data_IF_349375666048
#
_entry.id   IF_349375666048
#
_cell.length_a   1.000
_cell.length_b   1.000
_cell.length_c   1.000
_cell.angle_alpha   90.00
_cell.angle_beta   90.00
_cell.angle_gamma   90.00
#
_symmetry.space_group_name_H-M   'P 1'
#
loop_
_entity.id
_entity.type
_entity.pdbx_description
1 polymer ?
#
# COMPACT_ATOMS: atom_id res chain seq x y z
N UNK A 1 2.37 0.59 7.29
CA UNK A 1 2.56 -0.75 7.30
C UNK A 1 4.00 -0.79 8.17
N UNK A 2 3.81 -1.47 9.04
CA UNK A 2 3.49 -2.78 9.67
C UNK A 2 3.03 -2.18 10.87
N UNK A 3 2.24 -1.40 11.12
CA UNK A 3 1.99 -1.29 12.42
C UNK A 3 0.88 -2.78 13.19
N UNK A 4 1.33 -3.43 12.91
CA UNK A 4 0.79 -4.93 12.96
C UNK A 4 -0.05 -4.85 13.96
N UNK A 5 -1.41 -5.15 14.04
CA UNK A 5 -2.61 -4.90 14.92
C UNK A 5 -2.51 -6.66 15.53
N UNK A 6 -1.45 -6.64 16.45
CA UNK A 6 -0.84 -7.84 17.04
C UNK A 6 -1.15 -7.51 18.74
N UNK A 7 -1.04 -8.76 19.54
CA UNK A 7 -1.64 -8.26 20.60
C UNK A 7 -0.53 -7.79 22.18
N UNK A 8 0.10 -7.65 21.58
CA UNK A 8 1.15 -7.10 21.85
C UNK A 8 1.99 -5.61 21.99
N UNK A 9 1.02 -4.91 20.89
CA UNK A 9 1.36 -3.72 20.02
C UNK A 9 2.66 -3.57 19.84
N UNK A 10 3.50 -4.62 19.51
CA UNK A 10 4.73 -4.27 19.15
C UNK A 10 4.75 -3.94 17.15
N UNK A 11 5.97 -3.33 16.55
CA UNK A 11 6.09 -3.65 15.47
C UNK A 11 6.91 -4.39 15.13
N UNK A 12 7.01 -4.88 13.89
CA UNK A 12 8.03 -6.13 13.08
C UNK A 12 7.57 -7.11 13.67
N UNK A 13 6.56 -7.34 14.22
CA UNK A 13 6.39 -9.12 14.52
C UNK A 13 6.07 -9.59 13.62
N UNK A 14 6.20 -9.28 12.36
CA UNK A 14 5.56 -10.16 11.12
C UNK A 14 4.72 -11.24 11.00
N UNK A 15 3.49 -11.15 11.76
CA UNK A 15 2.61 -12.15 12.17
C UNK A 15 1.87 -12.23 10.69
N UNK A 16 1.95 -11.20 9.93
CA UNK A 16 0.62 -11.62 8.76
C UNK A 16 1.58 -12.41 7.36
N UNK A 17 2.90 -12.36 7.58
CA UNK A 17 3.83 -13.31 6.61
C UNK A 17 3.40 -15.04 7.14
N UNK A 18 3.14 -15.24 8.70
CA UNK A 18 2.92 -16.73 9.02
C UNK A 18 1.74 -17.24 8.00
N UNK A 19 1.92 -18.23 6.84
CA UNK A 19 1.03 -19.17 6.69
C UNK A 19 0.30 -19.35 7.39
N UNK A 20 -1.52 -18.86 7.29
CA UNK A 20 -2.55 -20.10 8.25
C UNK A 20 -3.32 -20.84 7.02
N UNK A 21 -3.35 -21.78 7.79
CA UNK A 21 -4.73 -22.69 6.70
C UNK A 21 -6.12 -22.67 7.15
N UNK A 22 -6.78 -23.25 6.50
CA UNK A 22 -6.96 -23.48 4.75
C UNK A 22 -6.17 -22.27 4.17
N UNK A 23 -5.97 -22.62 2.97
CA UNK A 23 -5.28 -21.45 1.70
C UNK A 23 -6.02 -20.31 1.85
N UNK A 24 -7.27 -20.56 2.27
CA UNK A 24 -8.41 -19.60 1.99
C UNK A 24 -8.28 -18.23 2.70
N UNK A 25 -7.88 -18.79 3.96
CA UNK A 25 -7.29 -17.76 5.11
C UNK A 25 -6.62 -16.56 4.24
N UNK A 26 -5.64 -16.56 3.42
CA UNK A 26 -5.17 -15.71 2.68
C UNK A 26 -5.79 -14.59 2.03
N UNK A 27 -6.72 -14.90 1.19
CA UNK A 27 -8.19 -14.44 0.71
C UNK A 27 -8.69 -13.34 1.60
N UNK A 28 -8.97 -14.14 2.90
CA UNK A 28 -9.99 -13.49 3.91
C UNK A 28 -9.14 -12.29 4.78
N UNK A 29 -7.65 -12.24 4.90
CA UNK A 29 -6.85 -11.51 5.62
C UNK A 29 -6.41 -10.51 4.49
N UNK A 30 -6.00 -10.73 3.58
CA UNK A 30 -5.88 -9.99 2.21
C UNK A 30 -7.26 -8.93 1.94
N UNK A 31 -8.80 -9.22 2.21
CA UNK A 31 -9.71 -8.95 1.99
C UNK A 31 -10.03 -7.97 3.22
N UNK A 32 -9.42 -8.01 4.13
CA UNK A 32 -9.90 -7.21 5.32
C UNK A 32 -8.93 -6.39 5.16
N UNK A 33 -7.97 -6.46 4.92
CA UNK A 33 -6.45 -4.98 4.45
C UNK A 33 -7.38 -4.17 3.51
N UNK A 34 -7.85 -4.77 2.65
CA UNK A 34 -8.81 -3.93 1.52
C UNK A 34 -9.56 -3.23 2.30
N UNK A 35 -10.68 -3.82 2.74
CA UNK A 35 -11.90 -3.49 3.62
C UNK A 35 -11.51 -2.45 5.08
N UNK A 36 -10.14 -2.31 5.60
CA UNK A 36 -9.70 -1.43 6.33
C UNK A 36 -9.68 0.29 5.58
N UNK A 37 -9.16 -0.24 4.90
CA UNK A 37 -8.78 0.99 3.56
C UNK A 37 -10.28 1.62 3.30
N UNK A 38 -11.35 0.83 2.75
CA UNK A 38 -12.62 1.30 1.89
C UNK A 38 -13.13 1.77 3.21
N UNK A 39 -13.29 1.57 4.39
CA UNK A 39 -13.69 2.27 5.76
C UNK A 39 -12.84 3.03 6.10
N UNK A 40 -11.81 3.19 6.03
CA UNK A 40 -11.13 4.63 5.73
C UNK A 40 -11.16 5.97 5.35
N UNK A 41 -11.54 5.30 3.66
CA UNK A 41 -12.39 5.83 2.72
C UNK A 41 -13.78 6.34 3.13
N UNK A 42 -14.82 5.54 3.59
CA UNK A 42 -16.14 5.97 4.02
C UNK A 42 -15.99 6.50 5.29
N UNK A 43 -15.15 6.91 6.78
CA UNK A 43 -14.95 7.30 7.61
C UNK A 43 -14.42 9.48 7.19
N UNK A 44 -13.48 9.00 6.40
CA UNK A 44 -13.19 10.51 5.67
C UNK A 44 -14.40 10.84 4.48
N UNK A 45 -14.85 10.27 3.75
CA UNK A 45 -15.90 11.23 3.31
C UNK A 45 -17.10 11.18 4.24
N UNK A 46 -17.26 11.14 5.58
CA UNK A 46 -18.21 11.91 6.21
C UNK A 46 -17.56 13.12 7.17
N UNK A 47 -16.31 13.13 7.20
CA UNK A 47 -16.03 14.37 7.62
C UNK A 47 -16.11 16.10 7.02
N UNK A 48 -16.29 16.87 7.64
CA UNK A 48 -16.70 18.29 7.24
C UNK A 48 -16.15 18.87 6.80
N UNK A 49 -14.58 18.37 7.40
CA UNK A 49 -13.34 18.55 6.51
C UNK A 49 -12.76 17.85 5.85
N UNK A 50 -13.28 17.88 5.11
CA UNK A 50 -12.79 16.55 4.06
C UNK A 50 -13.68 16.47 2.70
N UNK A 51 -13.03 16.84 1.26
CA UNK A 51 -13.38 17.26 0.07
C UNK A 51 -13.59 15.69 -0.33
N UNK A 52 -15.01 15.03 -0.29
CA UNK A 52 -15.01 13.51 -1.03
C UNK A 52 -14.38 13.63 -2.18
N UNK A 53 -14.62 14.43 -2.76
CA UNK A 53 -13.93 14.17 -4.34
C UNK A 53 -12.73 14.63 -4.17
N UNK A 54 -11.75 14.48 -3.63
CA UNK A 54 -10.70 14.89 -3.71
C UNK A 54 -9.75 13.87 -2.47
N UNK A 55 -10.15 12.43 -2.61
CA UNK A 55 -9.93 11.41 -1.75
C UNK A 55 -8.59 11.06 -2.57
N UNK A 56 -7.35 10.80 -1.66
CA UNK A 56 -6.31 9.96 -2.40
C UNK A 56 -5.63 9.25 -1.11
N UNK A 57 -5.18 7.78 -1.79
CA UNK A 57 -4.60 7.04 -1.03
C UNK A 57 -3.00 6.82 -1.56
N UNK A 58 -2.16 6.50 -0.10
CA UNK A 58 -0.89 5.62 -0.70
C UNK A 58 -0.42 4.94 -0.28
N UNK A 59 0.48 4.10 -0.90
CA UNK A 59 0.17 2.76 -0.19
C UNK A 59 2.32 2.55 -0.32
N UNK A 60 2.89 1.86 0.57
CA UNK A 60 4.40 1.40 0.33
C UNK A 60 4.43 -0.20 1.07
N UNK A 61 5.26 -0.44 -0.44
CA UNK A 61 5.60 -2.15 -0.35
C UNK A 61 4.13 -3.04 -0.30
N UNK A 62 3.87 -3.67 0.78
CA UNK A 62 2.89 -4.80 0.14
C UNK A 62 1.73 -3.74 0.77
N UNK A 63 1.42 -2.51 1.26
CA UNK A 63 1.00 -1.64 1.33
C UNK A 63 0.74 -0.87 -0.42
N UNK A 64 1.10 -1.12 -1.43
CA UNK A 64 1.09 -0.79 -2.70
C UNK A 64 0.38 -2.03 -3.59
N UNK A 65 0.54 -3.08 -3.03
CA UNK A 65 -0.33 -3.90 -3.36
C UNK A 65 -1.47 -4.16 -2.86
N UNK A 66 -2.23 -4.21 -1.30
CA UNK A 66 -3.51 -3.75 -0.89
C UNK A 66 -4.11 -2.82 -1.46
N UNK A 67 -3.13 -0.92 -2.12
CA UNK A 67 -4.06 -0.57 -2.72
C UNK A 67 -3.75 -0.52 -3.90
N UNK A 68 -3.31 -1.14 -4.90
CA UNK A 68 -3.72 -1.71 -6.17
C UNK A 68 -4.45 -3.00 -6.60
N UNK A 69 -5.32 -2.89 -5.34
CA UNK A 69 -6.23 -3.74 -5.74
C UNK A 69 -7.46 -3.04 -5.17
N UNK A 70 -7.35 -2.45 -3.84
CA UNK A 70 -8.41 -1.55 -3.11
C UNK A 70 -8.89 -0.41 -4.58
N UNK A 71 -7.65 0.40 -4.76
CA UNK A 71 -8.26 1.36 -5.99
C UNK A 71 -8.69 1.28 -7.26
N UNK A 72 -9.00 -0.41 -7.71
CA UNK A 72 -9.35 -1.02 -8.78
C UNK A 72 -11.29 -1.26 -8.55
N UNK A 73 -11.48 -1.24 -7.18
CA UNK A 73 -12.84 -1.95 -6.27
C UNK A 73 -13.15 -0.50 -5.88
N UNK A 74 -12.54 0.35 -5.09
CA UNK A 74 -13.13 1.39 -4.05
C UNK A 74 -13.18 2.73 -5.17
N UNK A 75 -14.25 3.01 -5.74
CA UNK A 75 -14.50 4.11 -6.31
C UNK A 75 -15.00 5.35 -5.86
N UNK A 76 -14.39 5.82 -4.83
CA UNK A 76 -14.31 6.84 -3.88
C UNK A 76 -13.12 7.08 -3.66
N UNK A 77 -12.28 6.86 -4.24
CA UNK A 77 -10.48 6.84 -4.47
C UNK A 77 -10.53 7.43 -5.69
N UNK A 78 -9.89 8.93 -6.17
CA UNK A 78 -10.16 9.27 -6.96
C UNK A 78 -7.80 8.98 -7.71
N UNK A 79 -7.35 9.10 -6.53
CA UNK A 79 -6.10 9.04 -7.48
C UNK A 79 -4.94 8.40 -6.37
N UNK A 80 -4.36 7.14 -6.80
CA UNK A 80 -3.85 6.01 -5.99
C UNK A 80 -2.14 6.85 -6.29
N UNK A 81 -1.02 6.41 -4.94
CA UNK A 81 0.24 6.38 -5.09
C UNK A 81 0.89 5.03 -4.38
N UNK A 82 1.41 4.42 -5.21
CA UNK A 82 2.37 2.84 -5.46
C UNK A 82 3.67 3.00 -5.08
N UNK A 83 3.80 2.86 -3.79
CA UNK A 83 6.03 3.01 -3.91
C UNK A 83 6.18 2.01 -3.77
N UNK A 84 7.76 1.72 -3.63
CA UNK A 84 8.47 0.43 -3.31
C UNK A 84 7.37 -1.03 -3.49
N UNK A 85 7.14 -0.87 -5.06
CA UNK A 85 5.54 -1.73 -5.26
C UNK A 85 5.23 -1.22 -6.53
N UNK A 86 3.93 -1.65 -6.76
CA UNK A 86 3.06 -1.70 -8.31
C UNK A 86 3.44 -2.47 -9.29
N UNK A 87 4.47 -3.56 -9.04
CA UNK A 87 4.80 -4.36 -9.98
C UNK A 87 3.62 -5.38 -10.17
N UNK A 88 2.21 -5.21 -10.84
CA UNK A 88 1.26 -6.39 -10.86
C UNK A 88 1.35 -6.82 -11.76
N UNK A 89 1.77 -7.87 -12.29
CA UNK A 89 2.26 -8.86 -13.23
C UNK A 89 1.36 -9.95 -13.96
N UNK A 90 1.69 -10.34 -14.92
CA UNK A 90 0.45 -11.03 -15.24
C UNK A 90 0.56 -12.84 -15.00
N UNK A 91 0.21 -14.00 -15.38
CA UNK A 91 -0.08 -14.73 -15.13
C UNK A 91 0.99 -15.64 -14.70
N UNK A 92 1.63 -16.17 -13.82
CA UNK A 92 2.98 -17.09 -13.47
C UNK A 92 3.72 -16.36 -13.15
N UNK A 93 3.74 -14.59 -13.05
CA UNK A 93 5.13 -13.98 -12.39
C UNK A 93 5.66 -14.04 -10.90
N UNK A 94 5.98 -13.16 -10.56
CA UNK A 94 6.33 -12.97 -8.90
C UNK A 94 5.30 -13.16 -8.29
N UNK A 95 4.20 -12.23 -8.55
CA UNK A 95 2.94 -12.95 -7.15
C UNK A 95 2.31 -14.07 -7.56
N UNK A 96 2.65 -14.93 -8.06
CA UNK A 96 2.24 -16.15 -8.23
C UNK A 96 3.27 -17.39 -7.35
N UNK A 97 4.68 -16.78 -7.66
CA UNK A 97 5.08 -17.42 -6.98
C UNK A 97 6.02 -16.97 -5.70
N UNK A 98 5.33 -15.77 -5.12
CA UNK A 98 5.64 -15.20 -4.20
C UNK A 98 5.38 -16.12 -2.51
N UNK A 99 6.30 -16.60 -1.35
CA UNK A 99 6.70 -17.46 -0.42
C UNK A 99 5.72 -16.20 0.46
N UNK A 100 5.59 -15.36 0.52
CA UNK A 100 4.38 -14.02 1.23
C UNK A 100 3.21 -14.72 0.67
N UNK A 101 2.58 -15.70 1.06
CA UNK A 101 1.36 -16.36 0.68
C UNK A 101 -0.23 -15.50 1.25
N UNK A 102 0.31 -15.05 2.80
CA UNK A 102 -1.33 -14.50 3.26
C UNK A 102 -1.69 -13.03 2.64
N UNK A 103 -0.98 -12.61 2.67
CA UNK A 103 -1.25 -10.84 2.27
C UNK A 103 -1.24 -10.74 0.73
N UNK A 104 -0.69 -11.18 -0.11
CA UNK A 104 0.09 -11.25 -1.59
C UNK A 104 -0.42 -12.00 -2.35
N UNK A 105 0.16 -13.30 -2.23
CA UNK A 105 0.10 -14.19 -3.25
C UNK A 105 -1.16 -14.64 -3.30
N UNK A 106 -1.63 -15.17 -2.69
CA UNK A 106 -2.74 -16.42 -2.41
C UNK A 106 -3.71 -15.03 -2.96
N UNK A 107 -4.08 -13.88 -2.32
CA UNK A 107 -4.99 -12.80 -2.85
C UNK A 107 -5.23 -12.71 -4.21
N UNK A 108 -3.67 -12.77 -4.87
CA UNK A 108 -3.31 -12.32 -5.86
C UNK A 108 -4.00 -13.29 -7.27
N UNK A 109 -3.63 -14.83 -6.66
CA UNK A 109 -4.08 -15.78 -7.44
C UNK A 109 -5.68 -15.61 -7.47
N UNK A 110 -6.33 -15.43 -6.76
CA UNK A 110 -7.77 -15.26 -6.38
C UNK A 110 -8.17 -14.22 -7.56
N UNK A 111 -7.51 -13.55 -8.53
CA UNK A 111 -8.08 -12.65 -9.48
C UNK A 111 -7.45 -13.28 -10.80
N UNK A 112 -6.71 -14.44 -10.95
CA UNK A 112 -6.79 -15.33 -11.92
C UNK A 112 -7.89 -14.91 -13.03
N UNK A 113 -8.90 -15.04 -12.48
CA UNK A 113 -10.36 -15.34 -13.65
C UNK A 113 -10.18 -13.97 -14.57
N UNK A 114 -9.25 -12.76 -14.02
CA UNK A 114 -9.47 -11.57 -15.10
C UNK A 114 -8.43 -11.75 -15.95
N UNK A 115 -7.34 -12.65 -16.26
CA UNK A 115 -6.45 -12.94 -17.37
C UNK A 115 -4.97 -11.82 -16.60
N UNK A 116 -5.15 -11.13 -17.66
CA UNK A 116 -4.38 -10.54 -17.29
C UNK A 116 -4.59 -8.82 -16.66
N UNK A 117 -4.56 -9.57 -15.31
CA UNK A 117 -4.60 -9.09 -13.87
C UNK A 117 -4.08 -7.39 -13.58
N UNK A 118 -2.68 -7.46 -13.99
CA UNK A 118 -1.91 -5.66 -13.95
C UNK A 118 -2.73 -5.40 -14.87
N UNK A 119 -2.94 -5.66 -15.97
CA UNK A 119 -3.50 -4.07 -17.05
C UNK A 119 -4.94 -4.01 -16.62
N UNK A 120 -5.60 -5.08 -16.60
CA UNK A 120 -6.98 -4.82 -16.04
C UNK A 120 -7.17 -4.46 -14.69
N UNK A 121 -6.77 -4.19 -13.76
CA UNK A 121 -6.61 -3.86 -11.98
C UNK A 121 -6.09 -2.34 -12.83
N UNK A 122 -5.67 -1.65 -13.23
CA UNK A 122 -4.65 -0.26 -13.82
C UNK A 122 -6.21 0.04 -14.75
N UNK A 123 -6.32 -0.68 -15.64
CA UNK A 123 -7.62 -0.48 -16.11
C UNK A 123 -8.76 0.50 -15.58
N UNK A 124 -8.93 -0.29 -14.55
CA UNK A 124 -10.13 -0.32 -13.29
C UNK A 124 -9.46 1.25 -13.02
N UNK A 125 -8.39 1.46 -12.31
CA UNK A 125 -7.62 2.91 -11.86
C UNK A 125 -7.89 4.37 -12.72
N UNK A 126 -7.50 3.53 -14.16
CA UNK A 126 -7.84 4.39 -15.11
C UNK A 126 -9.18 5.64 -15.42
N UNK A 127 -10.46 4.36 -15.11
CA UNK A 127 -11.34 4.75 -15.05
C UNK A 127 -12.25 5.64 -13.96
N UNK A 128 -11.34 5.86 -12.74
CA UNK A 128 -11.69 6.79 -11.67
C UNK A 128 -10.95 8.24 -11.51
N UNK A 129 -9.20 7.57 -11.91
CA UNK A 129 -8.63 8.60 -11.87
C UNK A 129 -6.99 8.32 -12.02
N UNK A 130 -6.58 8.93 -12.09
CA UNK A 130 -4.60 8.86 -11.77
C UNK A 130 -3.86 8.39 -11.12
N UNK A 131 -2.94 7.24 -11.24
CA UNK A 131 -2.03 6.47 -10.61
C UNK A 131 -0.64 6.78 -10.44
N UNK A 132 -0.14 6.87 -9.39
CA UNK A 132 1.30 6.93 -9.69
C UNK A 132 2.17 6.14 -9.49
N UNK A 133 3.22 5.57 -10.13
CA UNK A 133 4.18 4.22 -9.46
C UNK A 133 5.64 4.97 -9.57
N UNK A 134 6.02 5.05 -8.27
CA UNK A 134 7.19 5.64 -7.97
C UNK A 134 8.09 4.86 -7.04
N UNK A 135 9.73 4.70 -7.42
CA UNK A 135 10.08 3.34 -6.88
C UNK A 135 11.54 3.16 -7.14
N UNK A 136 12.89 2.84 -6.73
CA UNK A 136 13.69 2.77 -6.90
C UNK A 136 14.46 2.24 -7.76
N UNK A 137 15.54 2.59 -8.75
CA UNK A 137 16.06 1.75 -9.63
C UNK A 137 16.83 0.44 -9.00
N UNK A 138 16.98 0.25 -7.49
CA UNK A 138 18.11 -0.36 -7.10
C UNK A 138 16.99 -1.60 -6.24
N UNK A 139 15.61 -1.61 -6.06
CA UNK A 139 14.82 -1.82 -5.15
C UNK A 139 14.53 -3.24 -5.84
N UNK A 140 15.05 -4.64 -5.09
CA UNK A 140 15.10 -5.59 -5.48
C UNK A 140 13.77 -6.35 -5.23
N UNK A 141 12.77 -5.85 -4.79
CA UNK A 141 11.07 -5.68 -5.14
C UNK A 141 10.98 -5.53 -6.52
N UNK A 142 11.41 -4.28 -7.17
CA UNK A 142 10.65 -4.06 -8.76
C UNK A 142 11.79 -4.62 -9.41
N UNK A 143 13.19 -4.51 -8.98
CA UNK A 143 14.02 -4.91 -9.59
C UNK A 143 14.05 -6.66 -10.39
N UNK A 144 13.53 -7.56 -9.79
CA UNK A 144 13.60 -8.95 -9.62
C UNK A 144 12.44 -9.21 -11.14
N UNK A 145 12.16 -8.13 -11.74
CA UNK A 145 11.42 -8.41 -13.22
C UNK A 145 12.51 -8.98 -13.90
N UNK A 146 11.67 -9.35 -15.07
CA UNK A 146 13.26 -9.81 -15.85
C UNK A 146 13.57 -9.29 -17.03
N UNK A 147 12.43 -8.23 -17.60
CA UNK A 147 12.77 -7.54 -18.43
C UNK A 147 13.54 -5.89 -17.50
N UNK A 148 13.78 -6.10 -16.30
CA UNK A 148 13.81 -4.50 -15.71
C UNK A 148 13.19 -3.45 -15.68
N UNK A 149 13.07 -2.63 -14.35
CA UNK A 149 11.79 -2.20 -13.61
C UNK A 149 10.89 -1.01 -14.94
N UNK A 150 12.05 -0.14 -15.29
CA UNK A 150 11.72 0.01 -16.66
C UNK A 150 10.96 -0.59 -17.92
N UNK A 151 11.54 -1.71 -17.94
CA UNK A 151 10.87 -1.86 -19.15
C UNK A 151 9.24 -2.91 -18.62
N UNK A 152 9.47 -3.13 -17.51
CA UNK A 152 8.41 -3.95 -17.19
C UNK A 152 7.21 -2.65 -17.09
N UNK A 153 7.63 -1.61 -16.23
CA UNK A 153 6.34 -0.50 -16.43
C UNK A 153 5.69 0.18 -18.10
N UNK A 154 6.90 0.47 -18.43
CA UNK A 154 6.32 0.50 -20.20
C UNK A 154 5.43 -0.63 -20.38
N UNK A 155 5.80 -1.67 -20.63
CA UNK A 155 5.03 -3.05 -21.37
C UNK A 155 3.95 -3.21 -20.27
N UNK A 156 3.54 -2.95 -19.15
CA UNK A 156 1.91 -2.68 -18.06
C UNK A 156 1.82 -1.91 -18.62
N UNK A 157 1.93 -0.36 -19.02
CA UNK A 157 1.33 0.71 -19.31
C UNK A 157 1.13 0.30 -20.49
N UNK A 158 1.47 0.15 -21.77
CA UNK A 158 1.14 -0.77 -23.06
C UNK A 158 0.08 -1.31 -23.23
N UNK A 159 -0.03 -2.45 -22.09
CA UNK A 159 -1.36 -3.80 -22.20
C UNK A 159 -2.65 -2.82 -21.39
N UNK A 160 -2.16 -1.86 -20.50
CA UNK A 160 -3.23 -1.77 -19.86
C UNK A 160 -3.98 0.00 -20.73
N UNK A 161 -3.68 0.65 -20.97
CA UNK A 161 -3.73 1.55 -22.56
C UNK A 161 -4.41 0.36 -23.93
N UNK A 162 -4.18 -1.16 -23.97
CA UNK A 162 -4.81 -1.85 -24.75
C UNK A 162 -6.08 -2.61 -24.61
N UNK A 163 -6.63 -2.58 -23.09
CA UNK A 163 -7.64 -2.89 -22.82
C UNK A 163 -8.46 -1.56 -22.29
N UNK A 164 -7.77 -0.10 -22.05
CA UNK A 164 -8.22 0.96 -21.59
C UNK A 164 -9.00 1.44 -22.74
N UNK A 165 -8.10 1.58 -24.23
CA UNK A 165 -8.83 1.68 -25.36
C UNK A 165 -8.25 3.70 -25.48
N UNK A 166 -7.24 4.26 -24.69
CA UNK A 166 -6.56 4.85 -24.38
C UNK A 166 -5.58 5.22 -23.13
N UNK A 167 -4.69 6.22 -23.36
CA UNK A 167 -4.02 6.63 -22.42
C UNK A 167 -4.32 7.62 -21.28
N UNK A 168 -5.72 8.18 -21.23
CA UNK A 168 -6.05 8.69 -20.45
C UNK A 168 -6.20 8.33 -19.39
N UNK A 169 -5.92 9.18 -17.98
CA UNK A 169 -5.83 8.16 -16.53
C UNK A 169 -4.97 7.08 -16.18
N UNK A 170 -4.57 6.39 -17.39
CA UNK A 170 -3.60 5.35 -17.31
C UNK A 170 -2.28 5.36 -16.52
N UNK A 171 -1.85 4.89 -15.24
CA UNK A 171 -0.91 4.95 -14.55
C UNK A 171 0.70 6.08 -15.08
N UNK A 172 0.48 6.99 -13.95
CA UNK A 172 2.18 7.11 -14.43
C UNK A 172 3.28 6.45 -14.03
N UNK A 173 4.88 6.44 -14.08
CA UNK A 173 5.52 5.94 -13.62
C UNK A 173 7.20 6.72 -13.60
N UNK A 174 7.54 6.75 -12.12
CA UNK A 174 9.17 7.23 -11.88
C UNK A 174 9.92 6.06 -10.84
N UNK A 175 11.34 6.73 -11.21
CA UNK A 175 12.61 6.13 -10.36
C UNK A 175 13.25 7.26 -9.41
N UNK A 176 13.84 6.93 -8.37
CA UNK A 176 14.95 7.67 -7.88
C UNK A 176 16.21 6.43 -8.29
N UNK A 177 17.33 7.23 -9.12
CA UNK A 177 18.07 6.32 -9.42
C UNK A 177 19.12 6.22 -8.57
N UNK A 178 19.62 4.76 -8.39
CA UNK A 178 20.15 4.13 -7.39
C UNK A 178 19.68 4.21 -5.93
N UNK A 179 19.07 4.49 -5.75
CA UNK A 179 17.63 4.35 -4.10
C UNK A 179 17.06 2.58 -4.45
N UNK A 180 16.54 1.83 -3.46
CA UNK A 180 16.09 0.72 -3.01
C UNK A 180 15.28 0.81 -2.49
N UNK A 181 14.31 -0.08 -2.08
CA UNK A 181 12.75 0.16 -1.69
C UNK A 181 13.12 1.09 -0.52
N UNK A 182 11.97 2.11 -0.73
CA UNK A 182 11.72 3.21 0.02
C UNK A 182 10.47 3.64 0.33
N UNK A 183 9.59 4.39 1.44
CA UNK A 183 8.49 5.06 1.20
C UNK A 183 8.57 6.10 0.25
N UNK A 184 8.47 6.14 -0.54
CA UNK A 184 8.56 7.41 -1.63
C UNK A 184 7.29 8.20 -1.70
N UNK A 185 6.29 7.72 -1.16
CA UNK A 185 5.55 8.91 -0.97
C UNK A 185 5.45 10.31 -0.02
N UNK A 186 6.32 9.99 0.36
CA UNK A 186 6.77 11.34 1.19
C UNK A 186 8.21 12.38 1.11
N UNK A 187 8.36 11.88 -0.53
CA UNK A 187 9.12 12.90 -1.52
C UNK A 187 8.53 14.04 -2.37
N UNK A 188 9.29 14.56 -3.11
CA UNK A 188 9.03 15.54 -3.79
C UNK A 188 8.54 15.30 -5.33
N UNK A 189 8.26 14.37 -5.55
CA UNK A 189 8.32 13.55 -6.90
C UNK A 189 6.54 13.53 -6.57
N UNK A 190 6.31 12.95 -5.89
CA UNK A 190 5.46 11.86 -5.23
C UNK A 190 4.50 13.31 -4.92
N UNK A 191 4.86 14.31 -4.08
CA UNK A 191 4.30 15.43 -3.33
C UNK A 191 3.47 16.21 -4.72
N UNK A 192 4.66 16.58 -6.12
CA UNK A 192 3.94 16.94 -7.31
C UNK A 192 3.41 16.53 -7.89
N UNK A 193 3.18 15.40 -8.13
CA UNK A 193 1.87 14.76 -8.54
C UNK A 193 1.02 14.48 -7.59
N UNK A 194 0.60 14.44 -6.30
CA UNK A 194 -0.21 14.68 -5.76
C UNK A 194 -1.01 16.30 -5.89
N UNK A 195 -0.28 17.42 -5.84
CA UNK A 195 -1.11 18.79 -5.75
C UNK A 195 -1.69 18.93 -7.18
N UNK A 196 -1.10 18.07 -8.34
CA UNK A 196 -1.69 18.26 -9.65
C UNK A 196 -2.82 17.11 -9.60
N UNK A 197 -2.62 16.36 -8.93
CA UNK A 197 -4.44 15.26 -8.69
C UNK A 197 -5.37 16.17 -7.94
N UNK A 198 -4.96 16.76 -6.37
CA UNK A 198 -5.94 17.07 -5.44
C UNK A 198 -5.87 18.85 -5.51
N UNK A 199 -5.14 18.78 -5.97
CA UNK A 199 -5.16 20.48 -5.91
C UNK A 199 -5.05 21.10 -4.14
N UNK A 200 -4.09 21.75 -3.60
CA UNK A 200 -3.94 21.00 -2.58
C UNK A 200 -4.62 22.51 -1.66
N UNK A 201 -5.32 22.94 -0.94
CA UNK A 201 -5.40 24.09 -0.75
C UNK A 201 -4.49 25.12 -0.02
N UNK A 202 -3.19 24.68 0.22
CA UNK A 202 -1.90 25.51 1.09
C UNK A 202 -0.97 25.34 0.31
N UNK A 203 -0.61 24.05 -0.71
CA UNK A 203 0.80 24.42 -1.15
C UNK A 203 -0.11 24.48 -3.14
N UNK A 204 1.05 24.80 -3.71
CA UNK A 204 1.22 24.89 -4.99
C UNK A 204 2.61 24.22 -5.62
N UNK A 205 2.61 23.88 -6.77
CA UNK A 205 3.64 23.17 -7.34
C UNK A 205 5.03 24.19 -7.10
N UNK A 206 4.92 25.07 -7.34
CA UNK A 206 6.04 26.21 -7.07
C UNK A 206 6.78 25.94 -5.77
N UNK A 207 5.66 26.19 -4.84
CA UNK A 207 6.47 26.21 -3.24
C UNK A 207 6.98 24.87 -2.77
N UNK A 208 6.11 23.58 -3.37
CA UNK A 208 6.71 22.28 -3.02
C UNK A 208 7.71 21.66 -4.10
N UNK A 209 8.10 22.58 -5.13
CA UNK A 209 9.74 22.63 -5.75
C UNK A 209 10.69 23.26 -4.95
N UNK A 210 10.54 24.38 -3.87
CA UNK A 210 11.10 24.92 -3.41
C UNK A 210 11.44 24.86 -1.37
N UNK A 211 10.37 23.94 -1.31
CA UNK A 211 10.49 23.41 -0.25
C UNK A 211 11.71 22.55 0.40
N UNK A 212 12.09 22.55 1.42
CA UNK A 212 13.59 21.39 1.85
C UNK A 212 13.13 20.27 2.23
N UNK A 213 14.34 19.44 2.42
CA UNK A 213 13.89 17.85 2.40
C UNK A 213 14.83 17.59 3.76
N UNK A 214 14.35 16.81 4.60
CA UNK A 214 14.71 16.27 5.55
C UNK A 214 15.22 15.00 5.17
N UNK A 215 16.79 14.28 5.65
CA UNK A 215 17.54 13.40 5.29
C UNK A 215 16.73 11.89 6.66
N UNK A 216 15.98 11.02 6.37
CA UNK A 216 15.09 10.49 7.49
C UNK A 216 16.05 9.75 8.20
N UNK A 217 17.10 9.15 7.98
CA UNK A 217 18.02 8.31 9.25
C UNK A 217 18.70 9.45 9.79
N UNK A 218 19.23 10.64 9.12
CA UNK A 218 19.52 12.05 10.65
C UNK A 218 18.88 12.39 11.41
N UNK A 219 17.34 12.38 11.03
CA UNK A 219 16.04 13.19 11.28
C UNK A 219 16.13 12.07 12.34
N UNK A 220 15.68 10.74 12.32
CA UNK A 220 15.59 9.52 12.85
C UNK A 220 16.59 9.37 14.17
N UNK A 221 17.94 9.51 14.10
CA UNK A 221 18.99 9.47 15.31
C UNK A 221 18.45 10.99 15.39
N UNK A 222 18.61 12.23 15.41
CA UNK A 222 18.30 13.55 16.09
C UNK A 222 16.97 13.19 17.37
N UNK A 223 15.68 12.99 16.41
CA UNK A 223 14.51 13.14 16.95
C UNK A 223 14.49 11.48 18.14
N UNK A 224 15.11 10.58 18.01
CA UNK A 224 15.24 9.81 18.73
C UNK A 224 14.02 8.49 18.07
N UNK A 225 13.39 8.64 16.57
CA UNK A 225 12.53 7.75 16.19
C UNK A 225 13.39 6.34 15.61
N UNK A 226 12.71 5.57 15.86
CA UNK A 226 13.01 3.88 15.69
C UNK A 226 12.71 3.91 14.32
N UNK A 227 14.06 2.90 13.53
CA UNK A 227 14.11 2.53 12.25
C UNK A 227 14.29 1.12 12.77
N UNK A 228 13.81 -0.17 12.05
CA UNK A 228 14.39 -1.31 12.04
C UNK A 228 15.47 -1.45 11.77
N UNK A 229 16.51 -2.41 12.48
CA UNK A 229 18.34 -2.27 11.88
C UNK A 229 17.73 -2.83 9.77
N UNK A 230 17.10 -3.24 9.63
CA UNK A 230 17.00 -3.86 8.36
C UNK A 230 16.59 -2.57 7.42
N UNK A 231 15.74 -1.62 7.76
CA UNK A 231 15.76 -0.50 6.99
C UNK A 231 16.55 0.85 7.31
N UNK A 232 17.23 0.77 8.21
CA UNK A 232 18.16 1.94 8.75
C UNK A 232 19.24 1.63 8.12
N UNK A 233 19.34 1.66 6.76
CA UNK A 233 20.26 1.88 5.63
C UNK A 233 20.33 2.88 4.90
N UNK A 234 21.34 3.88 3.88
CA UNK A 234 20.93 4.69 2.94
C UNK A 234 20.16 3.74 2.07
N UNK A 235 20.61 3.13 1.45
CA UNK A 235 19.63 2.08 0.38
C UNK A 235 17.94 1.64 0.28
N UNK A 236 17.72 1.92 1.86
CA UNK A 236 16.44 1.58 2.55
C UNK A 236 15.95 3.09 2.85
N UNK A 237 14.87 2.91 3.93
CA UNK A 237 14.18 4.20 4.64
C UNK A 237 14.73 5.13 4.94
N UNK A 238 16.35 4.36 5.39
CA UNK A 238 16.99 5.86 6.17
C UNK A 238 17.66 6.77 4.96
N UNK A 239 17.64 6.22 4.07
CA UNK A 239 17.79 7.19 2.83
C UNK A 239 16.87 8.54 2.23
N UNK A 240 15.64 7.96 3.14
CA UNK A 240 14.28 8.83 2.15
C UNK A 240 14.99 10.22 2.49
N UNK A 241 14.77 10.86 0.58
CA UNK A 241 14.72 12.59 0.66
C UNK A 241 13.21 12.72 0.85
N UNK A 242 12.28 12.99 2.70
CA UNK A 242 11.52 13.48 2.84
C UNK A 242 10.79 15.33 2.51
N UNK A 243 9.93 15.14 2.08
CA UNK A 243 9.83 16.90 1.65
C UNK A 243 9.38 17.59 3.07
N UNK A 244 9.99 18.68 3.29
CA UNK A 244 9.85 19.41 4.40
C UNK A 244 10.83 19.36 5.32
N UNK A 245 10.81 19.71 6.32
CA UNK A 245 11.83 20.06 7.85
C UNK A 245 10.66 20.46 8.70
N UNK A 246 11.76 20.53 10.43
CA UNK A 246 11.14 20.54 11.52
C UNK A 246 9.93 19.35 11.16
N UNK A 247 10.47 18.34 10.97
CA UNK A 247 9.02 17.35 11.60
C UNK A 247 9.34 16.85 12.99
N UNK A 248 8.33 16.57 13.87
CA UNK A 248 8.42 16.30 15.20
C UNK A 248 8.86 14.62 14.99
N UNK A 249 9.74 14.13 15.93
CA UNK A 249 9.56 12.87 16.86
C UNK A 249 8.57 12.43 17.47
N UNK A 250 7.40 11.78 16.84
CA UNK A 250 6.27 11.42 17.72
C UNK A 250 6.34 10.71 18.54
N UNK A 251 6.68 10.32 19.83
CA UNK A 251 6.43 9.05 20.51
C UNK A 251 5.72 8.12 20.17
N UNK A 252 5.88 6.45 20.41
CA UNK A 252 5.41 5.58 19.84
C UNK A 252 3.55 5.19 20.56
N UNK A 253 4.01 5.82 21.79
CA UNK A 253 2.41 6.41 23.22
C UNK A 253 1.56 6.81 22.20
N UNK A 254 1.98 8.00 21.71
CA UNK A 254 1.33 8.82 20.75
C UNK A 254 0.65 8.42 19.42
N UNK A 255 1.45 7.73 19.05
CA UNK A 255 0.68 7.00 17.58
C UNK A 255 -0.46 6.38 16.98
N UNK A 256 -1.28 5.96 18.45
CA UNK A 256 -2.11 4.71 19.09
C UNK A 256 -3.10 5.64 18.39
N UNK A 257 -4.23 5.06 17.31
CA UNK A 257 -5.44 5.21 17.27
C UNK A 257 -6.39 5.21 18.39
N UNK A 258 -6.25 4.20 19.07
CA UNK A 258 -6.90 3.35 19.91
C UNK A 258 -6.21 3.32 21.33
N UNK A 259 -7.00 4.70 22.27
CA UNK A 259 -6.97 5.04 23.58
C UNK A 259 -6.39 3.44 24.36
N UNK A 260 -4.93 3.32 25.08
CA UNK A 260 -4.67 2.32 25.88
C UNK A 260 -5.83 1.24 26.47
N UNK A 261 -6.41 2.55 27.66
CA UNK A 261 -7.42 1.54 28.38
C UNK A 261 -8.39 0.96 28.00
N UNK A 262 -8.95 1.36 25.93
CA UNK A 262 -10.04 1.03 25.75
C UNK A 262 -9.26 -0.13 24.75
N UNK A 263 -7.85 -0.32 24.26
CA UNK A 263 -7.70 -1.09 23.83
C UNK A 263 -7.01 -2.30 24.95
N UNK A 264 -6.81 -2.14 26.05
CA UNK A 264 -6.76 -3.66 26.92
C UNK A 264 -8.13 -4.03 27.35
N UNK A 265 -9.35 -3.32 27.19
CA UNK A 265 -10.36 -4.07 27.80
C UNK A 265 -11.26 -4.54 26.08
N UNK A 266 -10.89 -4.18 24.49
CA UNK A 266 -11.41 -4.42 24.03
C UNK A 266 -10.50 -4.78 22.34
N UNK A 267 -9.32 -5.90 23.20
CA UNK A 267 -7.92 -5.92 22.14
C UNK A 267 -8.65 -6.72 20.80
N UNK A 268 -9.33 -7.70 21.20
CA UNK A 268 -9.85 -9.26 19.97
C UNK A 268 -10.65 -8.30 19.09
N UNK A 269 -11.04 -7.21 19.47
CA UNK A 269 -11.69 -6.68 18.24
C UNK A 269 -10.38 -5.50 17.19
N UNK A 270 -9.43 -5.60 17.62
CA UNK A 270 -8.42 -4.98 16.73
C UNK A 270 -7.46 -5.74 16.08
N UNK A 271 -7.33 -6.76 16.77
CA UNK A 271 -5.84 -7.78 16.64
C UNK A 271 -5.90 -8.98 15.77
N UNK A 272 -5.00 -9.00 14.89
CA UNK A 272 -4.98 -9.82 13.86
C UNK A 272 -5.16 -11.16 13.54
N UNK A 273 -4.67 -11.87 15.13
CA UNK A 273 -4.90 -13.26 15.33
C UNK A 273 -7.15 -13.11 16.21
N UNK A 274 -7.22 -12.22 16.14
CA UNK A 274 -9.07 -12.29 16.53
C UNK A 274 -9.24 -12.58 15.17
N UNK A 275 -8.93 -11.51 14.00
CA UNK A 275 -9.42 -11.52 12.77
C UNK A 275 -9.24 -12.71 12.08
N UNK A 276 -8.13 -14.07 12.34
CA UNK A 276 -7.79 -15.19 12.05
C UNK A 276 -9.01 -16.14 12.48
N UNK A 277 -9.46 -15.88 13.91
CA UNK A 277 -9.94 -17.08 14.34
C UNK A 277 -11.26 -16.67 14.38
N UNK A 278 -11.70 -15.77 13.82
CA UNK A 278 -13.19 -15.41 13.47
C UNK A 278 -13.60 -15.86 11.98
N UNK A 279 -12.67 -15.84 11.12
CA UNK A 279 -12.13 -16.03 9.67
C UNK A 279 -12.36 -17.47 9.41
N UNK A 280 -11.63 -18.34 10.82
CA UNK A 280 -11.97 -20.02 10.54
C UNK A 280 -13.31 -20.69 11.04
N UNK A 281 -14.03 -19.94 11.51
CA UNK A 281 -15.50 -19.91 12.38
C UNK A 281 -16.43 -19.91 10.99
N UNK A 282 -15.70 -18.62 10.23
CA UNK A 282 -17.07 -18.59 9.55
C UNK A 282 -16.94 -19.26 8.60
N UNK A 283 -15.79 -19.82 8.06
CA UNK A 283 -15.39 -20.86 6.54
C UNK A 283 -15.89 -22.12 6.97
N UNK A 284 -15.59 -22.61 8.71
CA UNK A 284 -16.19 -23.80 9.27
C UNK A 284 -17.44 -23.61 9.30
N UNK A 285 -18.19 -22.64 9.24
CA UNK A 285 -20.28 -22.64 9.43
C UNK A 285 -19.82 -22.77 7.72
N UNK A 286 -19.72 -21.71 6.64
CA UNK A 286 -20.26 -22.26 5.33
C UNK A 286 -20.11 -23.45 4.62
N UNK A 287 -19.06 -24.30 5.05
CA UNK A 287 -18.74 -25.84 5.12
C UNK A 287 -19.55 -26.55 5.67
N UNK A 288 -20.43 -26.20 6.64
CA UNK A 288 -21.50 -26.96 7.24
C UNK A 288 -22.33 -26.64 6.46
N UNK A 289 -23.01 -25.38 5.84
CA UNK A 289 -24.19 -24.92 5.61
C UNK A 289 -24.22 -25.40 4.06
N UNK A 290 -23.66 -25.31 3.42
CA UNK A 290 -23.05 -26.09 1.95
C UNK A 290 -23.24 -27.73 2.30
N UNK A 291 -23.42 -28.69 3.03
CA UNK A 291 -23.59 -29.92 3.18
C UNK A 291 -24.93 -30.14 3.70
N UNK A 292 -26.10 -29.55 3.47
CA UNK A 292 -26.93 -30.00 3.42
C UNK A 292 -28.02 -30.03 2.00
N UNK A 293 -28.05 -31.44 2.21
CA UNK A 293 -28.81 -32.25 0.72
C UNK A 293 -29.60 -31.26 -0.07
#
# INVERSE_FOLDING_TARGET
GEGERNAERKSVTRQHDIPVPPEEMGRRMGGLMINDVRQAVSYLSQRPEVDPGRIAAVGYSMGSFVLGITCAIETRLHSCVLVGGGNLDDPGGYWDRSNHTMCQAIPYKSLMFLGDRGAVLYHLHALRGGTFIFNGTADGVVTSEALGPQRFFEDLRKRTIAVHGGDKNVFEFGFEPGAGHRPYFVTRPVALWLERQLHFPNWTEAVIARMPETHIGEWARRERVYIEPAYNTEIREAGVRALGSGIPGVAREQLNAVPLDRWKRDKDRFVYESWITYAKAATQSSLLKGRTP
#
